data_IF_405239056362
#
_entry.id   IF_405239056362
#
_cell.length_a   1.000
_cell.length_b   1.000
_cell.length_c   1.000
_cell.angle_alpha   90.00
_cell.angle_beta   90.00
_cell.angle_gamma   90.00
#
_symmetry.space_group_name_H-M   'P 1'
#
loop_
_entity.id
_entity.type
_entity.pdbx_description
1 polymer ?
#
# COMPACT_ATOMS: atom_id res chain seq x y z
N UNK A 1 22.43 -50.84 35.86
CA UNK A 1 21.55 -50.27 35.46
C UNK A 1 21.24 -49.37 34.46
N UNK A 2 20.96 -50.14 32.71
CA UNK A 2 20.73 -49.37 32.00
C UNK A 2 19.66 -48.57 31.59
N UNK A 3 19.83 -47.01 31.26
CA UNK A 3 18.62 -46.12 31.20
C UNK A 3 18.94 -46.19 29.70
N UNK A 4 17.83 -46.59 28.79
CA UNK A 4 17.44 -46.69 27.54
C UNK A 4 17.01 -44.80 27.63
N UNK A 5 17.54 -44.57 26.39
CA UNK A 5 16.96 -43.35 25.74
C UNK A 5 15.83 -43.34 24.84
N UNK A 6 14.63 -42.68 24.82
CA UNK A 6 12.84 -42.85 24.13
C UNK A 6 14.19 -42.34 22.28
N UNK A 7 13.00 -43.40 21.49
CA UNK A 7 13.26 -43.26 20.20
C UNK A 7 12.56 -42.21 19.66
N UNK A 8 13.63 -41.42 18.72
CA UNK A 8 13.23 -40.28 18.07
C UNK A 8 12.45 -40.90 17.20
N UNK A 9 10.81 -39.99 17.45
CA UNK A 9 10.35 -40.54 16.03
C UNK A 9 10.49 -39.58 15.10
N UNK A 10 10.31 -40.20 13.68
CA UNK A 10 10.62 -40.18 12.80
C UNK A 10 9.28 -39.36 11.95
N UNK A 11 9.38 -38.33 11.52
CA UNK A 11 8.41 -37.43 11.03
C UNK A 11 7.95 -37.67 9.85
N UNK A 12 7.74 -38.83 9.05
CA UNK A 12 7.50 -39.07 8.06
C UNK A 12 7.45 -38.28 7.07
N UNK A 13 7.20 -38.14 5.60
CA UNK A 13 6.80 -37.35 4.57
C UNK A 13 5.26 -37.45 4.05
N UNK A 14 4.08 -36.46 4.96
CA UNK A 14 2.75 -36.92 4.88
C UNK A 14 2.57 -35.52 3.61
N UNK A 15 3.73 -34.38 3.86
CA UNK A 15 3.49 -32.85 3.06
C UNK A 15 3.21 -32.95 1.69
N UNK A 16 4.14 -34.04 1.26
CA UNK A 16 4.07 -33.70 -0.53
C UNK A 16 3.53 -33.52 -1.37
N UNK A 17 2.55 -34.78 -1.12
CA UNK A 17 0.97 -35.03 -2.39
C UNK A 17 -0.07 -34.13 -2.07
N UNK A 18 -0.37 -33.85 -0.64
CA UNK A 18 -1.06 -32.80 0.04
C UNK A 18 -1.00 -31.53 -1.26
N UNK A 19 0.07 -31.06 -0.39
CA UNK A 19 0.25 -29.43 -1.51
C UNK A 19 0.43 -29.78 -2.96
N UNK A 20 0.99 -30.63 -3.43
CA UNK A 20 0.76 -30.66 -4.90
C UNK A 20 -0.61 -30.83 -5.35
N UNK A 21 -1.65 -31.44 -4.82
CA UNK A 21 -2.93 -31.77 -4.98
C UNK A 21 -3.74 -30.14 -4.87
N UNK A 22 -3.21 -29.53 -3.85
CA UNK A 22 -4.14 -28.21 -3.47
C UNK A 22 -2.55 -26.88 -4.46
N UNK A 23 -1.53 -27.35 -4.75
CA UNK A 23 -1.16 -26.52 -6.04
C UNK A 23 -1.87 -26.63 -7.50
N UNK A 24 -2.07 -27.84 -7.73
CA UNK A 24 -2.71 -27.82 -8.94
C UNK A 24 -4.24 -27.27 -8.95
N UNK A 25 -5.26 -27.45 -8.20
CA UNK A 25 -6.46 -27.05 -7.76
C UNK A 25 -6.20 -25.47 -8.09
N UNK A 26 -5.25 -24.86 -7.60
CA UNK A 26 -4.77 -23.27 -7.73
C UNK A 26 -4.58 -22.87 -8.76
N UNK A 27 -4.38 -24.05 -10.07
CA UNK A 27 -3.93 -23.89 -11.30
C UNK A 27 -5.40 -23.97 -12.07
N UNK A 28 -6.44 -24.79 -11.37
CA UNK A 28 -7.53 -24.93 -12.50
C UNK A 28 -8.13 -23.97 -12.77
N UNK A 29 -8.88 -24.10 -14.01
CA UNK A 29 -9.42 -22.99 -14.76
C UNK A 29 -9.04 -21.91 -15.31
N UNK A 30 -7.53 -21.59 -15.15
CA UNK A 30 -6.84 -20.61 -15.34
C UNK A 30 -6.37 -21.18 -16.83
N UNK A 31 -6.38 -19.73 -18.32
CA UNK A 31 -6.15 -19.60 -19.50
C UNK A 31 -4.58 -19.89 -19.04
N UNK A 32 -3.80 -20.34 -20.56
CA UNK A 32 -2.16 -20.41 -20.65
C UNK A 32 -1.32 -19.37 -20.01
N UNK A 33 -1.47 -18.37 -20.75
CA UNK A 33 -1.01 -16.82 -20.15
C UNK A 33 -1.02 -16.89 -18.74
N UNK A 34 -2.50 -17.06 -17.70
CA UNK A 34 -3.00 -16.92 -16.48
C UNK A 34 -1.96 -17.66 -16.02
N UNK A 35 -2.08 -18.61 -16.05
CA UNK A 35 -1.24 -20.24 -15.90
C UNK A 35 0.29 -19.93 -15.62
N UNK A 36 1.00 -19.59 -17.01
CA UNK A 36 2.60 -18.99 -16.62
C UNK A 36 2.59 -18.27 -15.67
N UNK A 37 1.50 -16.76 -15.47
CA UNK A 37 1.88 -15.65 -14.87
C UNK A 37 1.93 -15.91 -13.42
N UNK A 38 1.13 -17.29 -13.08
CA UNK A 38 1.13 -17.26 -11.48
C UNK A 38 2.37 -18.41 -11.17
N UNK A 39 2.78 -19.25 -12.16
CA UNK A 39 3.61 -19.92 -11.48
C UNK A 39 5.64 -19.80 -11.93
N UNK A 40 5.16 -18.74 -12.86
CA UNK A 40 6.69 -17.41 -12.69
C UNK A 40 7.57 -17.32 -11.72
N UNK A 41 8.90 -18.06 -11.98
CA UNK A 41 9.84 -17.39 -10.47
C UNK A 41 10.39 -16.36 -10.58
N UNK A 42 10.65 -15.48 -12.08
CA UNK A 42 11.23 -14.49 -12.60
C UNK A 42 10.91 -13.30 -11.24
N UNK A 43 11.56 -12.52 -10.91
CA UNK A 43 11.74 -11.01 -10.10
C UNK A 43 12.62 -10.51 -10.76
N UNK A 44 12.02 -9.16 -10.66
CA UNK A 44 11.02 -8.40 -10.58
C UNK A 44 10.11 -9.23 -12.09
N UNK A 45 8.65 -9.30 -11.52
CA UNK A 45 7.57 -9.39 -12.67
C UNK A 45 6.90 -8.57 -13.14
N UNK A 46 6.38 -7.93 -14.21
CA UNK A 46 5.24 -7.55 -14.63
C UNK A 46 4.40 -8.07 -15.55
N UNK A 47 3.02 -8.19 -14.89
CA UNK A 47 2.11 -9.13 -15.46
C UNK A 47 1.40 -7.89 -16.23
N UNK A 48 1.32 -8.41 -17.54
CA UNK A 48 0.36 -6.65 -18.35
C UNK A 48 -0.89 -7.29 -18.62
N UNK A 49 -1.83 -6.48 -18.25
CA UNK A 49 -3.57 -6.82 -18.78
C UNK A 49 -4.30 -5.87 -18.96
N UNK A 50 -5.25 -6.23 -19.67
CA UNK A 50 -6.48 -5.44 -20.04
C UNK A 50 -7.56 -5.05 -18.67
N UNK A 51 -8.36 -4.88 -18.93
CA UNK A 51 -9.76 -4.53 -18.09
C UNK A 51 -10.92 -6.09 -18.43
N UNK A 52 -11.06 -6.62 -17.26
CA UNK A 52 -11.87 -8.20 -17.03
C UNK A 52 -10.68 -8.99 -17.35
N UNK A 53 -9.39 -9.27 -17.91
CA UNK A 53 -8.63 -10.12 -18.05
C UNK A 53 -8.70 -11.16 -16.92
N UNK A 54 -8.97 -10.68 -15.39
CA UNK A 54 -8.50 -11.95 -14.08
C UNK A 54 -7.01 -11.26 -13.61
N UNK A 55 -6.77 -9.99 -13.77
CA UNK A 55 -5.84 -9.48 -13.24
C UNK A 55 -5.27 -10.20 -11.29
N UNK A 56 -6.71 -9.24 -11.09
CA UNK A 56 -6.75 -9.88 -9.42
C UNK A 56 -6.70 -11.59 -9.24
N UNK A 57 -7.15 -12.23 -10.18
CA UNK A 57 -7.40 -13.85 -9.80
C UNK A 57 -6.33 -14.07 -9.67
N UNK A 58 -5.03 -13.93 -10.76
CA UNK A 58 -3.98 -14.21 -11.09
C UNK A 58 -3.22 -13.83 -10.08
N UNK A 59 -3.16 -12.65 -9.45
CA UNK A 59 -2.34 -12.17 -8.51
C UNK A 59 -2.26 -12.75 -7.13
N UNK A 60 -4.21 -13.67 -6.66
CA UNK A 60 -4.57 -14.31 -5.61
C UNK A 60 -3.58 -15.40 -5.79
N UNK A 61 -3.83 -15.99 -6.75
CA UNK A 61 -3.73 -17.29 -7.33
C UNK A 61 -1.73 -17.68 -6.75
N UNK A 62 -1.24 -16.58 -7.70
CA UNK A 62 0.31 -16.75 -7.47
C UNK A 62 0.41 -16.30 -6.17
N UNK A 63 -0.13 -15.56 -5.26
CA UNK A 63 0.27 -15.64 -3.79
C UNK A 63 0.34 -17.28 -3.24
N UNK A 64 -1.22 -17.62 -3.25
CA UNK A 64 -1.45 -18.81 -2.90
C UNK A 64 -0.57 -19.77 -3.42
N UNK A 65 -0.22 -20.07 -4.99
CA UNK A 65 0.63 -21.31 -4.85
C UNK A 65 1.74 -21.44 -4.73
N UNK A 66 2.55 -19.93 -4.52
CA UNK A 66 4.04 -19.56 -4.33
C UNK A 66 3.90 -20.13 -2.29
N UNK A 67 2.72 -19.63 -1.52
CA UNK A 67 3.03 -20.41 -0.64
C UNK A 67 2.68 -21.42 -0.07
N UNK A 68 1.30 -22.35 -0.80
CA UNK A 68 1.73 -23.79 -0.74
C UNK A 68 2.69 -24.38 -1.19
N UNK A 69 3.76 -23.96 -2.84
CA UNK A 69 4.44 -24.58 -3.20
C UNK A 69 6.21 -24.51 -2.33
N UNK A 70 5.73 -23.43 -0.98
CA UNK A 70 6.95 -22.79 0.29
C UNK A 70 8.10 -22.12 -0.76
N UNK A 71 7.40 -22.08 -2.08
CA UNK A 71 8.43 -20.70 -2.42
C UNK A 71 8.50 -19.49 -1.73
N UNK A 72 7.37 -18.90 -1.39
CA UNK A 72 7.30 -17.83 0.11
C UNK A 72 6.86 -18.09 1.38
N UNK A 73 7.25 -17.10 2.06
CA UNK A 73 6.40 -17.25 3.59
C UNK A 73 5.36 -16.37 3.48
N UNK A 74 4.06 -16.44 3.44
CA UNK A 74 2.87 -15.50 3.58
C UNK A 74 3.28 -14.44 4.29
N UNK A 75 3.52 -14.51 5.75
CA UNK A 75 3.83 -13.76 6.88
C UNK A 75 5.01 -12.56 6.28
N UNK A 76 5.24 -12.94 5.23
CA UNK A 76 6.31 -12.26 4.44
C UNK A 76 5.81 -11.23 3.26
N UNK A 77 4.56 -11.66 2.69
CA UNK A 77 3.80 -10.97 1.41
C UNK A 77 3.50 -10.26 1.82
N UNK A 78 3.07 -8.94 1.11
CA UNK A 78 2.48 -8.03 0.97
C UNK A 78 1.62 -7.98 -0.25
N UNK A 79 0.65 -7.86 -0.32
CA UNK A 79 -0.58 -7.02 -1.76
C UNK A 79 -1.00 -5.94 -1.17
N UNK A 80 -0.50 -5.30 -2.08
CA UNK A 80 -0.69 -3.74 -2.46
C UNK A 80 -1.88 -3.51 -3.28
N UNK A 81 -2.68 -2.50 -3.36
CA UNK A 81 -3.62 -1.78 -4.25
C UNK A 81 -4.05 -0.43 -3.87
N UNK A 82 -5.04 0.42 -4.60
CA UNK A 82 -4.91 1.96 -4.72
C UNK A 82 -6.48 1.94 -4.09
N UNK A 83 -7.25 1.38 -3.53
CA UNK A 83 -8.80 1.38 -3.13
C UNK A 83 -8.87 0.42 -1.96
N UNK A 84 -9.63 0.80 -1.41
CA UNK A 84 -10.18 0.11 0.36
C UNK A 84 -11.19 -1.05 -0.64
N UNK A 85 -11.58 -0.74 -1.56
CA UNK A 85 -12.57 -2.08 -2.37
C UNK A 85 -11.90 -2.84 -2.25
N UNK A 86 -11.05 -2.78 -3.52
CA UNK A 86 -10.05 -3.62 -4.33
C UNK A 86 -9.06 -4.14 -3.23
N UNK A 87 -8.80 -3.32 -2.09
CA UNK A 87 -8.04 -4.00 -1.07
C UNK A 87 -8.60 -5.27 -0.24
N UNK A 88 -10.24 -5.02 -0.14
CA UNK A 88 -11.06 -5.68 0.80
C UNK A 88 -11.62 -7.41 0.13
N UNK A 89 -11.42 -6.71 -1.52
CA UNK A 89 -11.57 -7.80 -2.25
C UNK A 89 -10.32 -9.04 -2.03
N UNK A 90 -9.59 -8.69 -2.36
CA UNK A 90 -8.21 -9.09 -1.78
C UNK A 90 -8.05 -9.50 -0.99
N UNK A 91 -8.20 -9.32 0.12
CA UNK A 91 -7.98 -9.73 1.62
C UNK A 91 -9.08 -11.16 1.12
N UNK A 92 -10.85 -11.07 0.93
CA UNK A 92 -11.62 -12.17 0.57
C UNK A 92 -11.38 -12.95 0.05
N UNK A 93 -10.59 -12.68 -1.62
CA UNK A 93 -10.17 -13.63 -2.05
C UNK A 93 -8.89 -14.51 -1.71
N UNK A 94 -8.16 -13.59 -1.03
CA UNK A 94 -6.39 -14.73 -0.32
C UNK A 94 -7.11 -15.69 0.84
N UNK A 95 -8.22 -15.34 1.54
CA UNK A 95 -8.95 -15.78 2.43
C UNK A 95 -9.22 -17.52 2.12
N UNK A 96 -10.63 -16.85 1.17
CA UNK A 96 -10.73 -18.46 0.03
C UNK A 96 -10.06 -19.19 -0.28
N UNK A 97 -8.73 -18.62 -0.90
CA UNK A 97 -7.74 -20.09 -0.76
C UNK A 97 -6.78 -20.31 0.15
N UNK A 98 -7.65 -20.40 1.31
CA UNK A 98 -7.00 -20.79 2.53
C UNK A 98 -5.48 -19.85 3.34
N UNK A 99 -5.11 -18.79 2.92
CA UNK A 99 -4.62 -17.75 2.93
C UNK A 99 -5.63 -17.11 4.03
N UNK A 100 -6.16 -17.26 5.72
CA UNK A 100 -6.44 -16.52 6.68
C UNK A 100 -5.41 -16.01 7.31
N UNK A 101 -5.39 -14.54 7.18
CA UNK A 101 -4.72 -13.84 7.89
C UNK A 101 -2.66 -13.98 8.29
N UNK A 102 -2.60 -14.52 6.38
CA UNK A 102 -1.19 -14.90 6.45
C UNK A 102 -0.45 -14.03 5.37
N UNK A 103 -1.23 -13.49 4.73
CA UNK A 103 -0.76 -12.36 3.95
C UNK A 103 -1.24 -11.68 4.12
N UNK A 104 -0.52 -10.29 4.18
CA UNK A 104 -0.94 -9.10 4.43
C UNK A 104 -1.50 -8.25 3.34
N UNK A 105 -2.44 -7.63 3.10
CA UNK A 105 -3.19 -6.92 2.17
C UNK A 105 -3.72 -5.64 2.42
N UNK A 106 -3.71 -4.69 1.87
CA UNK A 106 -3.49 -3.33 1.85
C UNK A 106 -3.84 -2.71 0.62
N UNK A 107 -4.62 -1.07 1.20
CA UNK A 107 -3.36 0.08 0.12
C UNK A 107 -2.52 0.78 0.58
N UNK A 108 -1.81 1.25 -0.04
CA UNK A 108 -0.44 2.00 0.04
C UNK A 108 -0.21 2.40 1.33
N UNK A 109 -1.39 3.36 1.49
CA UNK A 109 -1.47 4.73 2.73
C UNK A 109 -2.40 3.93 4.10
N UNK A 110 -2.55 2.75 4.19
CA UNK A 110 -3.39 2.03 5.62
C UNK A 110 -1.85 1.14 5.87
N UNK A 111 -1.19 0.60 4.91
CA UNK A 111 0.15 0.20 5.11
C UNK A 111 1.24 1.11 5.59
N UNK A 112 1.20 1.80 5.24
CA UNK A 112 2.41 2.85 5.62
C UNK A 112 2.22 3.85 7.09
N UNK A 113 0.82 4.03 7.01
CA UNK A 113 0.54 4.24 8.35
C UNK A 113 0.55 3.12 10.06
N UNK A 114 -0.12 2.08 8.90
CA UNK A 114 0.00 0.96 9.79
C UNK A 114 1.83 0.70 10.31
N UNK A 115 2.94 1.19 9.58
CA UNK A 115 3.98 1.22 9.77
C UNK A 115 4.46 2.44 10.58
N UNK A 116 4.19 3.36 10.18
CA UNK A 116 4.67 4.62 11.05
C UNK A 116 3.99 4.28 12.75
N UNK A 117 2.79 4.14 12.86
CA UNK A 117 2.36 3.72 13.90
C UNK A 117 2.86 2.62 15.17
N UNK A 118 3.20 1.53 14.46
CA UNK A 118 4.12 0.57 14.90
C UNK A 118 6.01 1.44 15.13
N UNK A 119 6.16 2.04 14.13
CA UNK A 119 7.51 3.39 14.40
C UNK A 119 7.56 3.82 16.03
N UNK A 120 5.76 4.15 16.02
CA UNK A 120 5.75 5.57 17.26
C UNK A 120 6.15 4.78 18.47
N UNK A 121 4.72 3.81 18.08
CA UNK A 121 4.71 2.86 19.53
C UNK A 121 5.81 2.13 20.08
N UNK A 122 6.54 1.75 18.91
CA UNK A 122 8.16 0.89 19.58
C UNK A 122 9.34 2.07 19.85
N UNK A 123 9.06 3.53 19.99
CA UNK A 123 9.63 4.46 20.24
C UNK A 123 9.09 5.06 21.36
N UNK A 124 8.20 4.67 22.12
CA UNK A 124 6.85 5.47 23.18
C UNK A 124 7.21 7.15 22.39
N UNK A 125 6.78 7.17 21.35
CA UNK A 125 6.13 9.03 21.03
C UNK A 125 4.93 8.82 20.69
N UNK A 126 4.21 9.85 20.92
CA UNK A 126 2.63 9.99 21.16
C UNK A 126 2.66 9.92 19.19
N UNK A 127 1.04 9.11 19.42
CA UNK A 127 0.43 9.09 17.58
C UNK A 127 0.06 9.90 17.34
N UNK A 128 0.55 11.19 16.24
CA UNK A 128 0.09 12.18 15.83
C UNK A 128 -1.10 11.82 15.29
N UNK A 129 -2.30 13.05 15.85
CA UNK A 129 -3.80 13.44 14.89
C UNK A 129 -3.50 13.31 13.56
N UNK A 130 -4.85 12.60 12.99
CA UNK A 130 -4.98 12.46 10.91
C UNK A 130 -5.48 13.68 11.27
N UNK A 131 -5.50 14.71 10.56
CA UNK A 131 -6.23 15.89 9.69
C UNK A 131 -7.37 15.18 8.78
N UNK A 132 -8.18 14.66 8.99
CA UNK A 132 -9.01 14.14 8.21
C UNK A 132 -9.31 15.31 6.92
N UNK A 133 -9.63 16.60 7.06
CA UNK A 133 -9.94 17.83 6.04
C UNK A 133 -8.85 18.59 5.99
N UNK A 134 -8.05 18.79 5.34
CA UNK A 134 -7.13 19.60 5.08
C UNK A 134 -8.39 21.65 4.54
N UNK A 135 -9.05 21.09 3.77
CA UNK A 135 -10.16 22.37 3.45
C UNK A 135 -10.18 23.30 4.26
N UNK A 136 -10.69 22.63 5.22
CA UNK A 136 -11.08 23.72 6.59
C UNK A 136 -10.24 24.28 7.14
N UNK A 137 -8.73 23.88 7.26
CA UNK A 137 -7.59 24.59 7.85
C UNK A 137 -7.21 25.33 6.67
N UNK A 138 -6.81 25.18 5.11
CA UNK A 138 -6.56 26.25 4.56
C UNK A 138 -7.34 27.52 4.26
N UNK A 139 -8.49 27.25 4.13
CA UNK A 139 -9.86 28.25 4.42
C UNK A 139 -9.50 29.18 5.59
N UNK A 140 -9.13 28.69 6.34
CA UNK A 140 -8.94 30.09 7.76
C UNK A 140 -7.35 30.91 7.21
N UNK A 141 -6.66 30.15 6.36
CA UNK A 141 -5.33 31.07 6.16
C UNK A 141 -5.38 32.12 4.70
N UNK A 142 -6.34 31.45 3.92
CA UNK A 142 -6.83 32.34 2.75
C UNK A 142 -6.99 33.75 3.16
N UNK A 143 -6.31 34.73 2.89
CA UNK A 143 -7.13 36.21 2.63
C UNK A 143 -7.97 36.73 3.32
N UNK A 144 -8.49 37.80 3.63
CA UNK A 144 -9.84 38.10 3.79
C UNK A 144 -10.55 38.64 2.21
N UNK A 145 -9.46 39.59 1.76
CA UNK A 145 -9.89 40.30 0.52
C UNK A 145 -9.27 38.92 -0.62
N UNK A 146 -8.99 37.99 -0.90
CA UNK A 146 -8.78 36.78 -1.42
C UNK A 146 -10.10 35.69 -1.48
N UNK A 147 -11.11 36.04 -0.59
CA UNK A 147 -12.13 34.69 -0.60
C UNK A 147 -13.16 34.55 -1.04
N UNK A 148 -12.78 34.90 -2.81
CA UNK A 148 -13.49 34.71 -4.00
C UNK A 148 -12.73 33.46 -4.52
N UNK A 149 -11.32 33.16 -3.76
CA UNK A 149 -10.41 31.89 -4.53
C UNK A 149 -10.94 30.55 -3.78
N UNK A 150 -11.34 29.29 -4.73
CA UNK A 150 -11.51 28.00 -3.85
C UNK A 150 -10.37 27.72 -3.02
N UNK A 151 -10.83 27.51 -1.90
CA UNK A 151 -9.66 26.56 -0.98
C UNK A 151 -9.50 25.72 -1.36
N UNK A 152 -10.04 24.62 -2.07
CA UNK A 152 -9.59 23.54 -2.91
C UNK A 152 -8.22 23.60 -4.01
N UNK A 153 -8.41 24.31 -4.29
CA UNK A 153 -7.46 24.95 -5.84
C UNK A 153 -5.81 25.58 -5.26
N UNK A 154 -6.52 26.31 -3.92
CA UNK A 154 -5.06 26.06 -2.78
C UNK A 154 -4.54 24.95 -2.14
N UNK A 155 -5.17 23.86 -2.04
CA UNK A 155 -4.95 23.09 -1.19
C UNK A 155 -4.71 21.81 -2.18
N UNK A 156 -4.94 21.95 -3.81
CA UNK A 156 -4.46 20.78 -4.90
C UNK A 156 -3.24 21.32 -5.30
N UNK A 157 -2.83 22.92 -5.17
CA UNK A 157 -0.90 23.76 -5.47
C UNK A 157 -0.48 23.08 -4.42
N UNK A 158 -0.85 23.17 -2.81
CA UNK A 158 -0.23 21.99 -1.79
C UNK A 158 0.36 21.21 -2.11
N UNK A 159 -1.17 19.79 -2.44
CA UNK A 159 -0.66 18.85 -2.73
C UNK A 159 0.48 18.54 -4.26
N UNK A 160 0.23 19.25 -5.05
CA UNK A 160 0.97 19.21 -6.13
C UNK A 160 2.35 19.65 -5.34
N UNK A 161 2.67 20.26 -4.54
CA UNK A 161 4.20 20.68 -4.23
C UNK A 161 4.86 19.23 -2.90
N UNK A 162 3.78 19.04 -2.48
CA UNK A 162 4.12 18.30 -1.73
C UNK A 162 4.56 16.44 -2.57
N UNK A 163 3.46 16.11 -3.17
CA UNK A 163 3.73 15.16 -3.93
C UNK A 163 5.16 15.05 -4.75
N UNK A 164 5.95 16.20 -5.05
CA UNK A 164 7.26 16.44 -5.53
C UNK A 164 8.33 16.98 -4.53
N UNK A 165 8.15 16.53 -3.07
CA UNK A 165 8.74 17.11 -2.30
C UNK A 165 9.35 18.34 -1.82
N UNK A 166 8.31 19.08 -3.06
CA UNK A 166 8.69 20.62 -2.86
C UNK A 166 8.47 21.44 -1.54
N UNK A 167 9.29 22.23 -0.89
CA UNK A 167 9.23 22.62 0.49
C UNK A 167 8.86 24.49 0.18
N UNK A 168 7.79 24.94 1.34
CA UNK A 168 7.36 26.10 0.98
C UNK A 168 8.56 27.70 0.59
N UNK A 169 9.58 27.20 0.77
CA UNK A 169 10.97 27.80 0.22
C UNK A 169 11.01 28.42 -1.39
N UNK A 170 11.42 26.79 -1.40
CA UNK A 170 11.66 26.61 -2.91
C UNK A 170 10.58 26.65 -3.47
N UNK A 171 8.96 26.56 -3.32
CA UNK A 171 7.73 26.32 -4.04
C UNK A 171 7.83 27.80 -5.42
N UNK A 172 8.46 28.81 -5.40
CA UNK A 172 7.98 29.77 -6.20
C UNK A 172 9.06 29.45 -7.66
N UNK A 173 10.04 29.13 -6.91
CA UNK A 173 11.49 28.68 -8.42
C UNK A 173 10.84 27.79 -9.15
N UNK A 174 10.32 26.87 -8.58
CA UNK A 174 9.54 25.39 -8.90
C UNK A 174 8.65 25.60 -9.91
N UNK A 175 7.39 26.54 -8.94
CA UNK A 175 6.15 26.58 -9.73
C UNK A 175 6.46 27.70 -10.98
N UNK A 176 7.35 28.31 -11.25
CA UNK A 176 7.99 28.75 -12.48
C UNK A 176 8.72 28.23 -13.77
N UNK A 177 9.69 27.22 -12.90
CA UNK A 177 10.35 26.59 -13.70
C UNK A 177 9.36 25.46 -14.68
N UNK A 178 7.97 25.27 -14.02
CA UNK A 178 7.17 24.23 -14.23
C UNK A 178 5.85 25.25 -15.21
N UNK A 179 6.43 26.26 -15.20
CA UNK A 179 4.64 27.28 -15.86
C UNK A 179 3.86 27.22 -15.02
N UNK A 180 3.52 27.47 -13.69
CA UNK A 180 2.44 27.00 -12.92
C UNK A 180 1.64 28.25 -12.51
N UNK A 181 -0.06 28.09 -12.60
CA UNK A 181 -0.50 29.34 -12.77
C UNK A 181 -1.25 29.29 -10.99
N UNK A 182 -0.56 29.87 -10.04
CA UNK A 182 -1.17 29.28 -8.71
C UNK A 182 -2.57 30.18 -8.70
N UNK A 183 -3.55 29.18 -7.82
CA UNK A 183 -4.50 30.61 -7.76
C UNK A 183 -4.85 31.63 -6.83
N UNK A 184 -3.60 32.22 -6.08
CA UNK A 184 -3.33 32.89 -5.46
C UNK A 184 -1.81 33.39 -5.68
N UNK A 185 -1.42 34.91 -5.53
CA UNK A 185 0.20 35.36 -5.80
C UNK A 185 1.15 33.93 -5.01
N UNK A 186 2.11 34.39 -5.41
CA UNK A 186 3.12 33.37 -5.50
C UNK A 186 3.42 33.44 -3.78
N UNK A 187 3.64 34.66 -3.51
CA UNK A 187 3.89 34.74 -1.73
C UNK A 187 2.69 34.75 -0.93
N UNK A 188 1.83 34.58 -0.67
CA UNK A 188 0.39 34.09 -0.64
C UNK A 188 0.37 32.40 -0.22
N UNK A 189 0.50 32.15 -1.83
CA UNK A 189 0.77 30.03 -1.34
C UNK A 189 1.53 30.09 -0.62
N UNK A 190 2.98 30.69 -0.56
CA UNK A 190 4.04 30.37 0.05
C UNK A 190 3.83 30.36 1.63
N UNK A 191 3.05 31.73 1.93
CA UNK A 191 2.84 31.74 3.27
C UNK A 191 1.83 30.79 3.81
N UNK A 192 0.68 30.62 3.05
CA UNK A 192 -0.31 29.51 3.24
C UNK A 192 0.01 28.41 3.36
N UNK A 193 1.03 27.55 2.47
CA UNK A 193 2.07 26.34 2.86
C UNK A 193 2.66 26.30 3.77
N UNK A 194 3.06 27.15 4.28
CA UNK A 194 4.01 27.16 5.40
C UNK A 194 3.09 27.28 6.49
N UNK A 195 2.17 28.08 6.86
CA UNK A 195 1.36 28.16 8.28
C UNK A 195 0.87 26.98 8.04
N UNK A 196 0.16 25.94 6.98
CA UNK A 196 -0.15 25.00 6.69
C UNK A 196 0.66 23.32 7.26
N UNK A 197 1.87 23.72 6.76
CA UNK A 197 2.43 22.66 7.47
C UNK A 197 3.58 22.85 9.26
N UNK A 198 3.12 24.29 10.08
CA UNK A 198 3.49 24.34 11.11
C UNK A 198 2.10 23.73 11.98
N UNK A 199 1.14 24.20 11.38
CA UNK A 199 -0.66 23.47 12.04
C UNK A 199 -0.35 21.82 12.16
N UNK A 200 0.81 20.96 11.63
CA UNK A 200 1.15 19.98 11.42
C UNK A 200 1.80 18.95 12.81
N UNK A 201 2.65 20.08 13.12
CA UNK A 201 3.94 20.05 14.34
C UNK A 201 3.08 20.08 15.37
N UNK A 202 1.94 20.95 15.97
CA UNK A 202 1.21 21.41 16.78
C UNK A 202 0.22 20.23 17.41
#
# INVERSE_FOLDING_TARGET
PTTEAPSATETGPVSSAANESDANHLLAGLNEAQHRAVIAETTPLAILAGPGSGKTRVLTRRIAWRTVTGAEDPRRTLALTFTRKAAGELRTRLRRLGLRDQAAAGTFHAVAYAQLRAFWRDRDLPEPELIDRKVPLVTKLIPRDSRSTDALDVVSEIEWAKARRIRPEVYPAEAEAQRREPPLPLPTVVRIYREYEELKVD
#
